data_IF_838953727953
#
_entry.id   IF_838953727953
#
_cell.length_a   1.000
_cell.length_b   1.000
_cell.length_c   1.000
_cell.angle_alpha   90.00
_cell.angle_beta   90.00
_cell.angle_gamma   90.00
#
_symmetry.space_group_name_H-M   'P 1'
#
loop_
_entity.id
_entity.type
_entity.pdbx_description
1 polymer ?
#
# COMPACT_ATOMS: atom_id res chain seq x y z
N UNK A 1 19.32 -12.26 4.42
CA UNK A 1 20.07 -13.27 3.12
C UNK A 1 21.37 -12.29 2.64
N UNK A 2 20.61 -11.01 2.43
CA UNK A 2 21.65 -10.12 1.71
C UNK A 2 22.52 -9.52 2.05
N UNK A 3 22.19 -9.00 3.47
CA UNK A 3 23.21 -8.88 4.48
C UNK A 3 24.12 -9.73 4.95
N UNK A 4 24.19 -10.88 4.81
CA UNK A 4 25.09 -11.91 4.62
C UNK A 4 25.64 -12.59 4.27
N UNK A 5 25.72 -12.07 3.04
CA UNK A 5 26.22 -11.80 1.52
C UNK A 5 25.15 -12.98 0.36
N UNK A 6 24.37 -14.04 1.44
CA UNK A 6 23.76 -14.63 0.15
C UNK A 6 23.14 -14.29 -0.64
N UNK A 7 23.03 -13.28 -1.77
CA UNK A 7 22.05 -12.83 -2.95
C UNK A 7 21.80 -14.02 -4.38
N UNK A 8 22.72 -14.78 -4.09
CA UNK A 8 22.58 -15.81 -5.11
C UNK A 8 21.62 -16.54 -4.49
N UNK A 9 21.45 -17.28 -3.59
CA UNK A 9 20.83 -18.31 -2.86
C UNK A 9 19.16 -17.79 -2.90
N UNK A 10 19.17 -16.02 -2.62
CA UNK A 10 17.94 -15.56 -2.86
C UNK A 10 17.34 -15.28 -4.27
N UNK A 11 17.83 -15.47 -5.19
CA UNK A 11 17.77 -15.22 -6.98
C UNK A 11 17.50 -16.66 -7.01
N UNK A 12 17.26 -17.89 -6.33
CA UNK A 12 17.07 -19.59 -7.01
C UNK A 12 15.58 -19.48 -7.30
N UNK A 13 15.46 -20.33 -8.26
CA UNK A 13 14.04 -20.49 -8.24
C UNK A 13 13.31 -21.36 -7.31
N UNK A 14 12.51 -21.20 -6.76
CA UNK A 14 11.92 -22.16 -5.12
C UNK A 14 12.34 -21.67 -3.89
N UNK A 15 13.30 -20.18 -3.70
CA UNK A 15 13.84 -19.85 -2.53
C UNK A 15 12.41 -19.06 -1.85
N UNK A 16 11.36 -18.33 -2.43
CA UNK A 16 10.46 -17.60 -1.87
C UNK A 16 9.06 -18.49 -1.68
N UNK A 17 8.96 -19.43 -2.67
CA UNK A 17 8.16 -20.61 -2.22
C UNK A 17 8.35 -21.64 -1.15
N UNK A 18 9.66 -21.62 -0.96
CA UNK A 18 10.11 -22.60 0.47
C UNK A 18 10.15 -21.94 1.89
N UNK A 19 10.42 -20.50 1.13
CA UNK A 19 10.44 -19.61 2.37
C UNK A 19 8.30 -19.10 3.03
N UNK A 20 8.17 -19.28 2.15
CA UNK A 20 6.51 -18.94 2.32
C UNK A 20 5.82 -20.22 2.88
N UNK A 21 6.21 -21.34 2.46
CA UNK A 21 5.51 -22.85 3.02
C UNK A 21 6.24 -23.23 4.16
N UNK A 22 7.10 -22.77 5.08
CA UNK A 22 7.67 -22.87 5.41
C UNK A 22 7.48 -22.27 7.56
N UNK A 23 6.10 -22.85 7.42
CA UNK A 23 5.15 -21.99 8.30
C UNK A 23 5.88 -21.52 9.87
N UNK A 24 7.10 -21.83 10.74
CA UNK A 24 8.10 -21.65 11.42
C UNK A 24 8.65 -20.69 11.20
N UNK A 25 9.19 -20.04 10.34
CA UNK A 25 10.76 -19.28 9.46
C UNK A 25 8.87 -17.91 9.28
N UNK A 26 8.21 -18.30 8.88
CA UNK A 26 7.24 -16.69 8.24
C UNK A 26 6.16 -16.45 9.78
N UNK A 27 6.02 -17.34 10.61
CA UNK A 27 5.03 -16.92 11.72
C UNK A 27 6.34 -16.14 12.66
N UNK A 28 7.72 -16.56 12.70
CA UNK A 28 8.64 -15.42 13.53
C UNK A 28 9.05 -14.56 13.03
N UNK A 29 9.07 -14.18 11.52
CA UNK A 29 8.72 -13.07 11.18
C UNK A 29 7.75 -11.94 10.87
N UNK A 30 6.53 -12.39 11.03
CA UNK A 30 5.14 -12.02 11.21
C UNK A 30 5.08 -11.59 12.47
N UNK A 31 5.26 -12.18 13.24
CA UNK A 31 5.14 -11.84 15.10
C UNK A 31 5.93 -11.44 15.41
N UNK A 32 7.43 -10.85 15.03
CA UNK A 32 8.56 -9.84 15.13
C UNK A 32 8.24 -8.51 14.55
N UNK A 33 7.77 -8.53 13.03
CA UNK A 33 7.51 -7.07 12.44
C UNK A 33 6.02 -7.25 13.42
N UNK A 34 4.92 -7.28 13.42
CA UNK A 34 3.78 -6.85 14.91
C UNK A 34 4.22 -6.55 15.78
N UNK A 35 4.95 -7.09 16.07
CA UNK A 35 5.65 -6.74 17.52
C UNK A 35 6.18 -5.29 17.71
N UNK A 36 6.96 -4.81 16.27
CA UNK A 36 7.86 -4.33 16.46
C UNK A 36 6.44 -2.69 16.07
N UNK A 37 5.63 -2.79 15.00
CA UNK A 37 4.54 -2.24 14.94
C UNK A 37 3.83 -1.60 16.72
N UNK A 38 3.44 -2.68 16.87
CA UNK A 38 2.47 -2.53 18.51
C UNK A 38 3.71 -1.80 19.21
N UNK A 39 4.45 -2.05 19.21
CA UNK A 39 5.65 -1.07 20.36
C UNK A 39 5.32 0.54 19.84
N UNK A 40 6.15 0.52 18.50
CA UNK A 40 5.97 2.20 18.10
C UNK A 40 4.43 2.47 18.59
N UNK A 41 3.45 1.90 17.89
CA UNK A 41 2.03 2.76 18.45
C UNK A 41 1.68 2.72 19.68
N UNK A 42 2.10 1.59 20.68
CA UNK A 42 2.10 1.81 22.36
C UNK A 42 2.36 2.63 23.01
N UNK A 43 3.92 3.23 22.04
CA UNK A 43 4.68 4.65 22.88
C UNK A 43 3.82 5.66 21.86
N UNK A 44 3.12 5.80 21.33
CA UNK A 44 2.00 7.28 21.70
C UNK A 44 2.02 7.63 19.87
N UNK A 45 1.18 8.41 19.41
CA UNK A 45 1.36 9.21 18.45
C UNK A 45 2.93 10.02 18.31
N UNK A 46 2.94 11.37 19.29
CA UNK A 46 3.94 12.25 19.44
C UNK A 46 5.83 11.36 19.56
N UNK A 47 5.29 10.55 20.63
CA UNK A 47 7.11 9.55 21.33
C UNK A 47 7.42 8.40 20.01
N UNK A 48 6.07 8.21 19.62
CA UNK A 48 6.02 6.37 18.44
C UNK A 48 6.20 6.99 16.97
N UNK A 49 5.14 7.16 16.54
CA UNK A 49 4.63 7.09 15.23
C UNK A 49 5.48 8.10 14.52
N UNK A 50 5.01 9.29 15.02
CA UNK A 50 5.54 10.89 14.21
C UNK A 50 6.91 11.06 14.53
N UNK A 51 7.84 10.16 15.66
CA UNK A 51 9.73 9.96 15.46
C UNK A 51 9.71 9.26 14.45
N UNK A 52 9.46 8.08 14.71
CA UNK A 52 9.84 6.58 13.50
C UNK A 52 9.49 7.34 12.49
N UNK A 53 8.59 7.91 11.68
CA UNK A 53 7.64 8.19 10.64
C UNK A 53 8.93 9.69 10.03
N UNK A 54 9.34 10.39 10.95
CA UNK A 54 10.56 11.22 10.82
C UNK A 54 12.10 11.14 10.76
N UNK A 55 12.06 9.88 11.02
CA UNK A 55 13.71 9.14 10.64
C UNK A 55 13.11 8.47 9.60
N UNK A 56 12.28 7.42 9.37
CA UNK A 56 12.13 6.54 7.99
C UNK A 56 11.52 7.30 6.37
N UNK A 57 10.55 8.01 6.81
CA UNK A 57 9.99 9.15 5.30
C UNK A 57 11.63 9.43 4.60
N UNK A 58 12.46 10.28 5.18
CA UNK A 58 13.68 11.03 4.32
C UNK A 58 13.96 9.81 4.24
N UNK A 59 14.52 8.77 4.57
CA UNK A 59 15.33 7.52 4.53
C UNK A 59 14.33 6.93 2.96
N UNK A 60 13.60 6.47 3.17
CA UNK A 60 12.78 5.77 2.45
C UNK A 60 12.83 6.39 0.76
N UNK A 61 12.79 7.45 0.99
CA UNK A 61 13.29 8.54 -0.19
C UNK A 61 14.45 8.83 -0.79
N UNK A 62 15.13 8.48 -0.39
CA UNK A 62 17.17 8.98 -0.61
C UNK A 62 16.78 7.40 -0.84
N UNK A 63 16.57 6.20 -0.64
CA UNK A 63 16.87 5.12 -0.82
C UNK A 63 16.09 4.86 -2.30
N UNK A 64 14.46 5.52 -2.21
CA UNK A 64 13.92 5.33 -3.52
C UNK A 64 14.99 6.11 -4.92
N UNK A 65 15.24 7.40 -4.81
CA UNK A 65 15.53 7.50 -5.58
C UNK A 65 17.41 6.96 -6.01
N UNK A 66 18.09 6.72 -5.08
CA UNK A 66 19.36 5.82 -5.10
C UNK A 66 18.72 4.77 -6.15
N UNK A 67 18.13 3.92 -6.11
CA UNK A 67 17.44 3.00 -6.71
C UNK A 67 16.86 3.07 -8.13
N UNK A 68 16.47 4.13 -8.09
CA UNK A 68 15.98 4.45 -8.88
C UNK A 68 17.00 5.04 -10.10
N UNK A 69 18.09 5.89 -10.13
CA UNK A 69 19.12 6.37 -10.65
C UNK A 69 19.97 4.76 -11.13
N UNK A 70 20.22 3.71 -10.04
CA UNK A 70 20.78 2.86 -10.19
C UNK A 70 20.28 1.77 -11.54
N UNK A 71 19.08 1.57 -11.36
CA UNK A 71 18.13 1.08 -12.16
C UNK A 71 18.16 1.54 -13.76
N UNK A 72 17.77 3.13 -13.89
CA UNK A 72 17.65 3.46 -15.11
C UNK A 72 19.44 3.90 -15.65
N UNK A 73 20.10 3.86 -14.99
CA UNK A 73 21.40 3.62 -15.70
C UNK A 73 21.62 1.94 -16.31
N UNK A 74 21.64 1.52 -16.10
CA UNK A 74 21.69 -0.27 -16.42
C UNK A 74 21.73 -0.15 -18.00
N UNK A 75 22.44 -1.18 -18.97
CA UNK A 75 22.06 -1.17 -20.20
C UNK A 75 20.95 -1.98 -20.77
N UNK A 76 21.05 -1.42 -21.55
CA UNK A 76 19.38 -1.89 -21.85
C UNK A 76 17.86 -1.26 -21.01
N UNK A 77 18.25 -0.49 -19.93
CA UNK A 77 16.89 -0.14 -18.93
C UNK A 77 15.85 0.93 -19.89
N UNK A 78 16.67 2.01 -20.90
CA UNK A 78 16.31 3.01 -21.73
C UNK A 78 14.63 2.10 -22.25
N UNK A 79 14.53 0.88 -22.80
CA UNK A 79 13.56 0.44 -23.60
C UNK A 79 12.24 0.22 -22.17
N UNK A 80 12.33 -0.04 -21.17
CA UNK A 80 11.72 -0.12 -19.68
C UNK A 80 11.12 1.56 -19.44
N UNK A 81 12.19 2.63 -19.18
CA UNK A 81 11.89 3.39 -19.32
C UNK A 81 10.95 4.00 -20.05
N UNK A 82 11.00 4.17 -21.65
CA UNK A 82 9.95 4.22 -22.83
C UNK A 82 8.90 3.25 -22.65
N UNK A 83 9.17 2.29 -22.05
CA UNK A 83 7.74 1.63 -21.87
C UNK A 83 6.64 2.35 -20.62
N UNK A 84 7.16 2.42 -19.44
CA UNK A 84 6.68 3.15 -18.41
C UNK A 84 6.32 4.91 -18.76
N UNK A 85 6.43 4.97 -19.50
CA UNK A 85 6.42 6.61 -19.18
C UNK A 85 5.84 7.30 -20.58
N UNK A 86 6.17 6.44 -21.86
CA UNK A 86 5.43 6.06 -23.05
C UNK A 86 4.05 5.48 -23.10
N UNK A 87 2.71 6.20 -23.59
CA UNK A 87 1.01 5.35 -23.47
C UNK A 87 1.27 5.28 -24.49
N UNK A 88 0.86 3.34 -24.20
CA UNK A 88 0.31 2.61 -25.89
C UNK A 88 -0.46 2.80 -25.95
N UNK A 89 -1.69 3.72 -26.73
CA UNK A 89 -2.99 3.94 -26.79
C UNK A 89 -3.66 2.74 -27.78
N UNK A 90 -2.94 1.62 -28.43
CA UNK A 90 -3.25 0.74 -29.08
C UNK A 90 -4.20 -1.08 -27.81
N UNK A 91 -3.77 -0.20 -26.40
CA UNK A 91 -3.79 -1.05 -25.31
C UNK A 91 -4.70 -0.71 -24.26
N UNK A 92 -5.06 0.97 -24.62
CA UNK A 92 -6.12 1.68 -23.73
C UNK A 92 -7.62 0.84 -24.05
N UNK A 93 -8.36 0.44 -22.74
CA UNK A 93 -9.23 -0.35 -22.79
C UNK A 93 -9.96 0.65 -21.25
N UNK A 94 -11.19 0.41 -21.50
CA UNK A 94 -12.17 0.47 -19.79
C UNK A 94 -11.54 0.15 -19.42
N UNK A 95 -11.09 -1.26 -18.98
CA UNK A 95 -10.71 -1.95 -17.74
C UNK A 95 -9.57 -1.35 -17.48
N UNK A 96 -8.46 -0.42 -18.02
CA UNK A 96 -7.34 0.43 -17.98
C UNK A 96 -7.98 1.27 -16.71
N UNK A 97 -8.50 1.87 -17.08
CA UNK A 97 -9.46 2.94 -16.43
C UNK A 97 -10.02 2.65 -15.05
N UNK A 98 -10.54 1.56 -14.74
CA UNK A 98 -11.01 0.69 -13.66
C UNK A 98 -9.70 -0.17 -12.73
N UNK A 99 -8.78 -0.44 -13.40
CA UNK A 99 -7.68 -0.89 -12.64
C UNK A 99 -6.90 -0.09 -12.31
N UNK A 100 -6.82 1.37 -12.94
CA UNK A 100 -5.86 2.82 -12.36
C UNK A 100 -6.43 3.43 -11.19
N UNK A 101 -7.75 3.39 -11.25
CA UNK A 101 -8.89 3.77 -10.45
C UNK A 101 -8.93 2.94 -9.38
N UNK A 102 -9.10 1.79 -9.44
CA UNK A 102 -8.63 0.54 -8.11
C UNK A 102 -7.36 0.54 -7.40
N UNK A 103 -6.30 1.04 -8.42
CA UNK A 103 -4.93 1.16 -7.55
C UNK A 103 -4.73 2.42 -6.76
N UNK A 104 -5.47 3.57 -7.84
CA UNK A 104 -5.37 4.88 -7.01
C UNK A 104 -5.99 5.33 -5.77
N UNK A 105 -7.20 4.56 -5.39
CA UNK A 105 -7.93 3.86 -4.35
C UNK A 105 -7.32 3.79 -3.14
N UNK A 106 -6.57 3.07 -3.68
CA UNK A 106 -5.58 2.03 -2.48
C UNK A 106 -4.70 2.80 -2.20
N UNK A 107 -3.99 3.41 -3.01
CA UNK A 107 -2.64 3.93 -3.08
C UNK A 107 -2.84 5.31 -2.01
N UNK A 108 -4.32 5.75 -1.92
CA UNK A 108 -4.43 6.74 -1.27
C UNK A 108 -4.89 6.51 0.24
N UNK A 109 -5.03 5.11 0.22
CA UNK A 109 -5.49 4.94 1.57
C UNK A 109 -6.77 5.27 1.94
N UNK A 110 -7.77 5.75 0.37
CA UNK A 110 -9.38 5.98 0.78
C UNK A 110 -10.42 5.22 1.32
N UNK A 111 -11.13 5.61 2.25
CA UNK A 111 -11.90 4.78 3.09
C UNK A 111 -11.38 3.33 3.96
N UNK A 112 -10.30 3.85 4.19
CA UNK A 112 -9.42 2.42 5.36
C UNK A 112 -9.41 3.21 6.55
N UNK A 113 -9.88 4.43 6.89
CA UNK A 113 -10.11 5.43 8.05
C UNK A 113 -8.55 5.58 8.51
N UNK A 114 -7.75 5.74 7.78
CA UNK A 114 -5.92 6.17 8.24
C UNK A 114 -6.12 7.95 7.91
N UNK A 115 -6.68 8.21 6.49
CA UNK A 115 -6.73 9.74 6.41
C UNK A 115 -7.78 10.50 7.52
N UNK A 116 -8.98 9.54 7.86
CA UNK A 116 -9.51 10.11 9.04
C UNK A 116 -8.39 10.41 10.44
N UNK A 117 -8.17 9.73 10.67
CA UNK A 117 -7.22 9.24 11.82
C UNK A 117 -6.36 10.22 11.72
N UNK A 118 -5.34 10.30 11.37
CA UNK A 118 -4.13 11.09 11.04
C UNK A 118 -5.15 12.65 10.88
N UNK A 119 -6.08 13.10 9.63
CA UNK A 119 -6.60 14.41 10.25
C UNK A 119 -7.44 14.99 11.31
N UNK A 120 -7.25 13.75 12.18
CA UNK A 120 -7.97 14.12 13.51
C UNK A 120 -6.89 14.91 14.33
N UNK A 121 -5.85 14.25 14.12
CA UNK A 121 -4.37 14.87 14.88
C UNK A 121 -4.01 16.12 14.15
N UNK A 122 -4.08 16.52 13.35
CA UNK A 122 -3.77 17.83 12.77
C UNK A 122 -4.44 19.26 13.04
N UNK A 123 -3.13 19.92 13.72
CA UNK A 123 -3.45 21.40 14.30
C UNK A 123 -5.15 21.98 13.45
N UNK A 124 -5.64 22.97 14.35
CA UNK A 124 -6.51 23.35 13.48
C UNK A 124 -6.50 24.47 12.69
N UNK A 125 -5.22 24.93 12.47
CA UNK A 125 -4.79 25.90 11.83
C UNK A 125 -3.79 25.21 10.19
N UNK A 126 -4.16 24.31 10.80
CA UNK A 126 -3.45 23.51 9.36
C UNK A 126 -4.26 23.41 7.89
N UNK A 127 -3.68 24.00 7.41
CA UNK A 127 -5.09 23.82 6.24
C UNK A 127 -4.99 22.50 5.41
N UNK A 128 -6.22 22.15 5.18
CA UNK A 128 -7.03 20.52 4.85
C UNK A 128 -6.55 20.54 3.29
N UNK A 129 -6.88 21.99 2.46
CA UNK A 129 -6.81 21.46 0.79
C UNK A 129 -5.35 21.41 0.34
N UNK A 130 -4.37 22.41 1.14
CA UNK A 130 -2.70 22.21 1.40
C UNK A 130 -2.17 20.87 1.46
N UNK A 131 -2.60 20.36 2.63
CA UNK A 131 -1.98 18.99 2.98
C UNK A 131 -2.84 18.05 1.45
N UNK A 132 -4.27 17.71 1.84
CA UNK A 132 -4.58 17.22 0.45
C UNK A 132 -3.53 17.13 -0.60
N UNK A 133 -2.96 17.76 -1.46
CA UNK A 133 -2.23 18.73 -2.65
C UNK A 133 -1.15 18.27 -1.89
N UNK A 134 -0.47 17.82 -1.17
CA UNK A 134 0.53 18.06 -0.75
C UNK A 134 0.39 16.34 -0.54
N UNK A 135 -0.37 15.43 -0.42
CA UNK A 135 -0.39 13.69 -0.43
C UNK A 135 -0.48 13.73 -1.78
N UNK A 136 -1.39 14.15 -2.67
CA UNK A 136 -1.58 14.06 -3.74
C UNK A 136 -0.29 13.77 -4.34
N UNK A 137 0.20 14.49 -4.43
CA UNK A 137 1.65 15.01 -5.15
C UNK A 137 3.05 14.38 -4.53
N UNK A 138 2.85 13.77 -3.54
CA UNK A 138 3.91 12.99 -3.11
C UNK A 138 3.36 11.27 -2.76
N UNK A 139 2.41 11.19 -3.21
CA UNK A 139 1.92 9.54 -3.70
C UNK A 139 2.40 9.22 -4.91
N UNK A 140 1.90 10.66 -6.26
CA UNK A 140 2.16 10.56 -7.37
C UNK A 140 3.64 10.49 -7.76
N UNK A 141 4.43 10.97 -6.53
CA UNK A 141 5.82 11.33 -6.94
C UNK A 141 6.69 9.89 -6.62
N UNK A 142 6.23 9.20 -5.64
CA UNK A 142 7.03 7.71 -5.16
C UNK A 142 5.83 6.83 -5.90
N UNK A 143 5.11 6.83 -6.63
CA UNK A 143 4.54 5.90 -7.65
C UNK A 143 5.52 5.57 -9.07
N UNK A 144 5.46 7.11 -9.42
CA UNK A 144 6.75 7.47 -10.32
C UNK A 144 8.30 6.46 -10.21
N UNK A 145 8.68 7.17 -9.29
CA UNK A 145 9.80 6.74 -8.55
C UNK A 145 10.08 5.18 -8.71
N UNK A 146 8.74 4.64 -8.05
CA UNK A 146 8.84 2.65 -7.89
C UNK A 146 8.29 2.00 -9.33
N UNK A 147 8.06 2.79 -9.93
CA UNK A 147 7.78 2.62 -11.27
C UNK A 147 9.33 2.47 -12.16
N UNK A 148 10.28 3.44 -11.98
CA UNK A 148 11.49 3.41 -12.64
C UNK A 148 12.12 2.97 -11.62
N UNK A 149 12.51 2.26 -10.90
CA UNK A 149 12.82 1.53 -9.82
C UNK A 149 12.92 -0.11 -10.24
N UNK A 150 11.82 -0.43 -10.61
CA UNK A 150 11.55 -1.71 -10.62
C UNK A 150 11.47 -2.20 -12.36
N UNK A 151 10.74 -1.47 -13.45
CA UNK A 151 10.51 -1.44 -14.75
C UNK A 151 11.48 -1.28 -15.56
N UNK A 152 12.63 -0.56 -15.70
CA UNK A 152 13.93 -0.77 -16.14
C UNK A 152 14.90 -1.20 -15.73
N UNK A 153 14.99 -2.00 -14.47
CA UNK A 153 15.40 -2.86 -14.15
C UNK A 153 14.82 -4.34 -14.57
N UNK A 154 13.99 -4.90 -14.58
CA UNK A 154 13.08 -6.14 -15.43
C UNK A 154 13.92 -6.14 -16.81
N UNK A 155 13.44 -5.13 -17.54
CA UNK A 155 13.69 -4.58 -18.65
C UNK A 155 15.19 -4.66 -19.18
N UNK A 156 15.91 -4.33 -17.96
CA UNK A 156 17.13 -4.72 -18.32
C UNK A 156 17.91 -5.82 -18.22
N UNK A 157 17.16 -6.76 -17.52
CA UNK A 157 17.75 -8.31 -17.28
C UNK A 157 16.90 -9.19 -18.58
N UNK A 158 15.83 -8.57 -18.93
CA UNK A 158 14.99 -9.52 -19.81
C UNK A 158 15.30 -9.45 -21.39
N UNK A 159 16.33 -8.39 -21.45
CA UNK A 159 16.68 -8.21 -22.55
C UNK A 159 15.23 -6.96 -23.97
N UNK A 160 14.26 -6.63 -22.64
CA UNK A 160 13.50 -5.85 -23.09
C UNK A 160 11.82 -6.86 -23.28
N UNK A 161 11.71 -7.58 -22.62
CA UNK A 161 10.48 -8.57 -22.72
C UNK A 161 9.63 -7.78 -21.93
N UNK A 162 8.24 -7.44 -22.27
CA UNK A 162 7.75 -7.11 -20.94
C UNK A 162 6.96 -8.35 -20.52
N UNK A 163 6.88 -9.31 -21.05
CA UNK A 163 6.45 -10.53 -20.26
C UNK A 163 6.47 -10.93 -19.25
N UNK A 164 8.11 -10.72 -18.80
CA UNK A 164 8.44 -10.83 -17.90
C UNK A 164 8.47 -9.66 -16.66
N UNK A 165 7.55 -9.30 -16.95
CA UNK A 165 6.89 -8.15 -15.63
C UNK A 165 6.14 -9.02 -15.24
N UNK A 166 5.87 -9.69 -13.81
CA UNK A 166 5.05 -10.09 -13.25
C UNK A 166 4.71 -9.20 -11.96
N UNK A 167 3.14 -9.51 -11.33
CA UNK A 167 2.43 -8.81 -10.72
C UNK A 167 3.06 -8.93 -9.15
N UNK A 168 2.19 -8.32 -8.39
CA UNK A 168 2.60 -8.75 -6.54
C UNK A 168 3.51 -9.02 -6.35
N UNK A 169 3.49 -10.31 -4.96
CA UNK A 169 4.91 -10.70 -4.50
C UNK A 169 5.81 -11.25 -5.59
N UNK A 170 5.64 -12.00 -6.08
CA UNK A 170 6.27 -12.43 -7.56
C UNK A 170 7.20 -11.98 -7.58
N UNK A 171 6.59 -10.36 -7.98
CA UNK A 171 7.56 -9.19 -8.90
C UNK A 171 9.13 -8.77 -7.79
N UNK A 172 8.53 -9.00 -6.67
CA UNK A 172 9.42 -8.08 -5.51
C UNK A 172 10.17 -9.26 -4.91
N UNK A 173 9.76 -10.65 -5.04
CA UNK A 173 10.33 -11.87 -4.27
C UNK A 173 11.11 -12.80 -5.31
N UNK A 174 10.73 -12.68 -6.53
CA UNK A 174 11.51 -13.75 -7.50
C UNK A 174 12.31 -12.99 -8.35
N UNK A 175 11.21 -11.78 -8.82
CA UNK A 175 12.19 -11.38 -10.50
C UNK A 175 13.38 -10.41 -10.25
N UNK A 176 12.92 -9.36 -9.04
CA UNK A 176 13.78 -8.37 -8.39
C UNK A 176 14.71 -9.21 -7.74
N UNK A 177 14.84 -9.87 -7.30
CA UNK A 177 16.27 -10.52 -6.70
C UNK A 177 16.82 -11.90 -8.08
N UNK A 178 16.28 -11.97 -9.16
CA UNK A 178 17.34 -12.13 -10.25
C UNK A 178 17.63 -11.36 -10.90
N UNK A 179 17.09 -10.18 -10.86
CA UNK A 179 17.71 -8.86 -11.61
C UNK A 179 18.70 -8.31 -10.75
N UNK A 180 18.84 -8.45 -9.58
CA UNK A 180 20.40 -8.07 -8.78
C UNK A 180 21.18 -8.99 -8.89
N UNK A 181 20.51 -10.03 -8.86
CA UNK A 181 21.83 -11.16 -8.53
C UNK A 181 22.49 -11.26 -10.13
N UNK A 182 22.18 -10.55 -11.39
CA UNK A 182 22.72 -10.49 -12.24
C UNK A 182 23.66 -9.43 -12.78
N UNK A 183 23.25 -8.12 -11.68
CA UNK A 183 24.07 -7.15 -12.09
C UNK A 183 25.10 -6.75 -11.32
N UNK A 184 25.82 -5.69 -11.53
CA UNK A 184 26.89 -5.27 -10.82
C UNK A 184 26.35 -4.82 -9.84
N UNK A 185 26.75 -4.82 -8.58
CA UNK A 185 26.76 -4.47 -6.94
C UNK A 185 24.44 -4.67 -6.91
N UNK A 186 24.77 -5.75 -7.31
CA UNK A 186 23.67 -6.49 -6.87
C UNK A 186 23.52 -6.55 -5.73
N UNK A 187 23.94 -6.86 -4.72
CA UNK A 187 23.90 -7.37 -3.37
C UNK A 187 23.69 -6.18 -2.39
N UNK A 188 24.37 -4.96 -2.87
CA UNK A 188 24.12 -3.79 -2.31
C UNK A 188 22.76 -3.07 -2.66
N UNK A 189 22.26 -3.29 -4.08
CA UNK A 189 21.37 -2.74 -4.48
C UNK A 189 20.08 -3.68 -4.05
N UNK A 190 20.02 -5.26 -3.67
CA UNK A 190 19.51 -5.42 -3.17
C UNK A 190 18.69 -5.35 -1.63
N UNK A 191 20.20 -4.96 -0.57
CA UNK A 191 20.01 -4.29 0.68
C UNK A 191 19.15 -3.53 0.61
N UNK A 192 19.14 -2.69 -0.06
CA UNK A 192 19.11 -0.87 -0.34
C UNK A 192 17.27 -0.92 -0.36
N UNK A 193 17.05 -1.72 -1.86
CA UNK A 193 15.64 -2.09 -2.03
C UNK A 193 15.08 -2.73 -1.06
N UNK A 194 15.33 -3.76 -0.29
CA UNK A 194 14.22 -4.79 0.54
C UNK A 194 14.39 -3.96 2.08
N UNK A 195 15.81 -2.71 2.72
CA UNK A 195 15.47 -2.08 3.39
C UNK A 195 14.37 -1.22 2.74
N UNK A 196 14.03 -0.83 1.88
CA UNK A 196 12.45 0.73 1.53
C UNK A 196 12.02 -0.57 1.74
N UNK A 197 11.72 -1.50 1.41
CA UNK A 197 10.71 -2.81 1.28
C UNK A 197 10.06 -2.57 3.05
N UNK A 198 10.85 -2.82 3.55
CA UNK A 198 10.94 -3.08 5.13
C UNK A 198 10.33 -1.57 5.64
N UNK A 199 10.90 -0.98 5.06
CA UNK A 199 10.39 0.89 6.04
C UNK A 199 8.94 1.24 5.42
N UNK A 200 8.55 0.93 3.93
CA UNK A 200 7.05 1.22 3.03
C UNK A 200 6.16 0.26 3.74
N UNK A 201 6.29 -1.32 4.26
CA UNK A 201 5.77 -2.20 4.79
C UNK A 201 5.45 -1.43 6.41
N UNK A 202 6.43 -1.46 7.08
CA UNK A 202 6.19 -0.70 8.53
C UNK A 202 5.73 0.54 9.21
N UNK A 203 5.77 1.04 7.95
CA UNK A 203 4.91 2.34 7.99
C UNK A 203 3.47 2.40 7.60
N UNK A 204 3.16 1.59 6.61
CA UNK A 204 1.81 1.69 6.13
C UNK A 204 1.24 0.41 7.58
N UNK A 205 1.90 -0.43 8.43
CA UNK A 205 1.21 -1.03 8.99
C UNK A 205 1.25 -0.34 9.99
N UNK A 206 1.55 0.61 10.73
CA UNK A 206 1.71 1.22 11.66
C UNK A 206 0.75 2.22 11.61
N UNK A 207 0.14 2.77 10.08
CA UNK A 207 -0.93 3.83 10.01
C UNK A 207 -2.47 2.99 10.13
N UNK A 208 -2.23 1.43 9.19
CA UNK A 208 -3.19 0.87 9.60
C UNK A 208 -3.75 0.72 11.02
N UNK A 209 -2.68 0.23 11.70
CA UNK A 209 -3.41 -0.28 12.86
C UNK A 209 -3.58 0.79 13.92
N UNK A 210 -3.03 2.05 14.06
CA UNK A 210 -3.01 3.24 14.68
C UNK A 210 -4.57 3.66 13.74
N UNK A 211 -5.27 3.75 13.10
CA UNK A 211 -6.45 3.56 12.71
C UNK A 211 -7.34 2.94 13.58
N UNK A 212 -7.36 1.66 13.34
CA UNK A 212 -7.93 0.61 14.32
C UNK A 212 -7.64 1.08 15.64
N UNK A 213 -6.58 1.05 16.46
CA UNK A 213 -6.46 1.73 17.80
C UNK A 213 -7.25 2.68 17.96
N UNK A 214 -6.98 4.13 17.50
CA UNK A 214 -7.98 5.26 17.61
C UNK A 214 -9.34 5.08 17.73
N UNK A 215 -10.04 4.06 16.67
CA UNK A 215 -11.60 3.64 16.92
C UNK A 215 -11.82 3.03 18.16
N UNK A 216 -10.97 2.41 18.78
CA UNK A 216 -11.20 1.68 20.04
C UNK A 216 -11.15 2.73 20.59
N UNK A 217 -10.13 3.85 20.79
CA UNK A 217 -10.01 4.80 22.25
C UNK A 217 -11.16 5.60 21.86
N UNK A 218 -11.94 6.19 20.96
CA UNK A 218 -12.65 7.01 20.45
C UNK A 218 -14.34 6.11 20.98
N UNK A 219 -14.13 5.58 20.15
CA UNK A 219 -15.89 4.66 20.60
C UNK A 219 -16.01 4.35 22.02
N UNK A 220 -15.23 3.09 22.55
CA UNK A 220 -15.74 2.52 23.67
C UNK A 220 -14.80 3.38 24.78
N UNK A 221 -14.18 4.65 24.62
CA UNK A 221 -13.29 5.11 25.38
C UNK A 221 -12.21 4.50 26.21
N UNK A 222 -11.70 3.44 26.14
CA UNK A 222 -10.47 3.05 26.24
C UNK A 222 -9.06 3.34 26.11
N UNK A 223 -8.13 3.53 27.27
CA UNK A 223 -7.05 3.57 27.00
C UNK A 223 -6.14 2.94 26.00
N UNK A 224 -5.63 3.69 25.42
CA UNK A 224 -4.60 3.39 24.45
C UNK A 224 -3.69 2.53 24.21
N UNK A 225 -3.24 1.69 25.84
CA UNK A 225 -2.94 0.67 25.88
C UNK A 225 -3.38 -0.39 26.21
N UNK A 226 -4.72 -0.36 26.25
CA UNK A 226 -5.83 -1.66 26.07
C UNK A 226 -6.25 -1.30 24.48
N UNK A 227 -6.54 -0.09 24.22
CA UNK A 227 -6.62 -0.65 22.50
C UNK A 227 -5.79 -0.96 21.70
N UNK A 228 -4.60 -0.58 21.77
CA UNK A 228 -3.21 -1.65 21.64
C UNK A 228 -3.12 -2.74 21.85
N UNK A 229 -3.23 -3.78 22.95
CA UNK A 229 -3.37 -4.75 23.63
C UNK A 229 -4.55 -5.58 22.54
N UNK A 230 -5.48 -5.15 22.65
CA UNK A 230 -6.97 -5.52 21.82
C UNK A 230 -6.28 -5.84 20.27
N UNK A 231 -6.14 -4.62 19.40
CA UNK A 231 -5.33 -4.68 17.97
C UNK A 231 -4.39 -5.49 17.96
N UNK A 232 -3.84 -6.07 19.21
CA UNK A 232 -2.06 -6.98 18.51
C UNK A 232 -2.83 -8.39 18.86
N UNK A 233 -3.63 -8.43 19.37
CA UNK A 233 -4.04 -9.72 19.38
C UNK A 233 -5.10 -10.39 18.44
N UNK A 234 -5.83 -9.29 17.97
CA UNK A 234 -6.81 -9.59 17.13
C UNK A 234 -5.95 -9.72 15.20
N UNK A 235 -4.64 -8.73 15.57
CA UNK A 235 -3.24 -8.88 14.56
C UNK A 235 -2.98 -10.26 14.09
N UNK A 236 -2.83 -10.85 15.65
CA UNK A 236 -1.92 -11.54 15.98
C UNK A 236 -2.50 -13.01 15.28
N UNK A 237 -3.53 -13.25 15.35
CA UNK A 237 -5.05 -14.08 15.39
C UNK A 237 -5.31 -14.14 13.99
N UNK A 238 -5.16 -12.93 13.48
CA UNK A 238 -6.11 -12.95 11.80
C UNK A 238 -4.44 -12.96 11.10
N UNK A 239 -3.52 -12.62 11.15
CA UNK A 239 -2.15 -12.40 10.78
C UNK A 239 -1.63 -13.67 10.60
N UNK A 240 -1.97 -14.59 11.55
CA UNK A 240 -1.10 -16.20 11.52
C UNK A 240 -2.08 -17.00 10.94
N UNK A 241 -3.36 -16.71 10.44
CA UNK A 241 -4.25 -17.32 9.16
C UNK A 241 -3.28 -17.06 8.20
N UNK A 242 -3.23 -15.72 7.65
CA UNK A 242 -2.45 -15.76 6.51
C UNK A 242 -1.25 -15.80 6.56
N UNK A 243 -0.13 -16.25 7.35
CA UNK A 243 0.79 -16.51 7.59
C UNK A 243 1.45 -17.63 7.32
N UNK A 244 0.42 -18.67 7.99
CA UNK A 244 0.50 -19.95 7.87
C UNK A 244 -0.70 -20.60 6.59
N UNK A 245 -0.63 -19.71 6.13
CA UNK A 245 -1.70 -20.19 4.62
C UNK A 245 -1.52 -20.60 3.63
N UNK A 246 0.00 -20.05 3.08
CA UNK A 246 0.85 -20.76 2.16
C UNK A 246 1.18 -22.50 2.59
N UNK A 247 1.63 -22.53 4.01
CA UNK A 247 2.22 -23.44 4.40
C UNK A 247 1.31 -24.72 4.82
N UNK A 248 1.35 -24.51 6.68
CA UNK A 248 0.81 -25.81 7.59
C UNK A 248 -0.71 -26.02 6.78
N UNK A 249 -1.66 -24.56 6.54
CA UNK A 249 -3.00 -24.05 6.30
C UNK A 249 -3.34 -24.07 5.10
N UNK A 250 -2.33 -24.16 3.86
CA UNK A 250 -2.37 -24.56 2.19
C UNK A 250 -3.74 -24.85 1.96
N UNK A 251 -4.10 -26.59 2.28
CA UNK A 251 -4.96 -26.78 2.01
C UNK A 251 -6.50 -26.36 2.61
N UNK A 252 -6.45 -25.09 3.43
CA UNK A 252 -7.54 -24.67 3.82
C UNK A 252 -7.82 -23.70 3.25
N UNK A 253 -8.98 -23.49 2.17
CA UNK A 253 -9.35 -22.13 1.59
C UNK A 253 -10.60 -21.65 1.55
N UNK A 254 -11.07 -20.64 1.87
CA UNK A 254 -12.43 -19.94 1.81
C UNK A 254 -12.58 -19.50 0.20
N UNK A 255 -13.64 -19.91 0.01
CA UNK A 255 -14.42 -19.71 -1.39
C UNK A 255 -13.16 -19.77 -2.80
N UNK A 256 -12.56 -20.97 -2.23
CA UNK A 256 -11.57 -21.23 -3.38
C UNK A 256 -10.28 -20.33 -3.18
N UNK A 257 -9.80 -19.38 -2.32
CA UNK A 257 -8.69 -18.38 -1.60
C UNK A 257 -7.92 -18.80 -0.77
N UNK A 258 -6.54 -18.85 -0.94
CA UNK A 258 -5.94 -18.59 0.58
C UNK A 258 -6.19 -17.64 1.41
N UNK A 259 -5.74 -17.81 2.78
CA UNK A 259 -6.62 -16.59 3.72
C UNK A 259 -5.91 -15.48 3.82
N UNK A 260 -4.37 -15.07 3.17
CA UNK A 260 -4.13 -13.71 3.11
C UNK A 260 -5.26 -13.25 1.49
N UNK A 261 -5.39 -13.76 0.77
CA UNK A 261 -6.08 -13.40 -0.42
C UNK A 261 -7.57 -13.16 0.15
N UNK A 262 -8.15 -14.05 0.39
CA UNK A 262 -9.52 -13.82 1.05
C UNK A 262 -9.59 -12.75 2.06
N UNK A 263 -8.98 -12.63 2.73
CA UNK A 263 -8.93 -11.13 3.71
C UNK A 263 -8.70 -10.00 2.57
N UNK A 264 -7.76 -10.32 1.77
CA UNK A 264 -7.47 -9.04 0.27
C UNK A 264 -8.96 -8.74 0.01
N UNK A 265 -9.16 -9.44 -0.76
CA UNK A 265 -10.47 -9.62 -1.46
C UNK A 265 -11.98 -9.23 -0.35
N UNK A 266 -11.97 -9.68 0.66
CA UNK A 266 -13.03 -8.84 2.10
C UNK A 266 -12.99 -7.47 2.27
N UNK A 267 -11.01 -7.07 2.42
CA UNK A 267 -11.36 -6.01 3.05
C UNK A 267 -11.37 -4.58 1.68
N UNK A 268 -10.73 -5.07 0.79
CA UNK A 268 -9.95 -4.04 -0.66
C UNK A 268 -10.94 -4.18 -1.31
N UNK A 269 -11.59 -5.37 -2.00
CA UNK A 269 -12.38 -5.31 -3.09
C UNK A 269 -13.95 -5.18 -2.25
N UNK A 270 -14.56 -5.39 -1.18
CA UNK A 270 -15.26 -5.11 -0.66
C UNK A 270 -15.81 -4.29 0.28
N UNK A 271 -15.17 -4.23 1.54
CA UNK A 271 -14.96 -3.49 2.68
C UNK A 271 -14.56 -2.31 2.47
N UNK A 272 -13.53 -1.46 1.61
CA UNK A 272 -13.33 -0.30 1.12
C UNK A 272 -14.16 0.16 0.71
N UNK A 273 -15.04 -0.42 -0.36
CA UNK A 273 -15.47 0.33 -1.31
C UNK A 273 -17.14 0.41 -0.88
N UNK A 274 -17.66 -0.62 0.01
CA UNK A 274 -19.04 0.21 0.68
C UNK A 274 -18.85 0.98 1.83
N UNK A 275 -17.48 1.31 2.43
CA UNK A 275 -17.12 2.44 2.70
C UNK A 275 -16.86 3.78 2.60
N UNK A 276 -16.60 3.79 1.45
CA UNK A 276 -16.08 4.70 0.57
C UNK A 276 -17.55 5.60 0.11
N UNK A 277 -18.12 4.69 -1.10
CA UNK A 277 -20.20 4.61 -1.05
C UNK A 277 -20.47 5.33 0.32
N UNK A 278 -20.58 5.05 1.62
CA UNK A 278 -21.32 5.30 2.68
C UNK A 278 -20.47 6.79 3.35
N UNK A 279 -19.22 6.45 3.30
CA UNK A 279 -18.58 8.23 3.84
C UNK A 279 -19.03 9.35 2.40
N UNK A 280 -19.22 8.85 1.07
CA UNK A 280 -19.92 9.98 0.46
C UNK A 280 -21.53 10.71 0.76
N UNK A 281 -22.33 9.28 0.81
CA UNK A 281 -23.23 9.63 1.63
C UNK A 281 -23.51 10.08 2.84
N UNK A 282 -22.96 10.08 4.07
CA UNK A 282 -22.90 10.36 4.86
C UNK A 282 -22.57 11.92 5.01
N UNK A 283 -21.61 12.36 4.23
CA UNK A 283 -21.12 13.55 4.12
C UNK A 283 -22.09 14.80 3.43
N UNK A 284 -22.58 13.90 2.19
CA UNK A 284 -23.71 14.64 1.16
C UNK A 284 -24.72 14.79 1.70
N UNK A 285 -25.00 13.85 2.70
CA UNK A 285 -26.20 13.64 3.36
C UNK A 285 -27.02 14.01 4.90
N UNK A 286 -25.90 13.81 5.58
CA UNK A 286 -25.94 13.82 7.23
C UNK A 286 -25.09 15.11 7.36
N UNK A 287 -23.55 15.10 7.18
CA UNK A 287 -22.79 16.21 7.61
C UNK A 287 -23.05 17.16 7.14
N UNK A 288 -23.43 17.55 5.50
CA UNK A 288 -24.06 18.42 5.20
C UNK A 288 -22.29 19.01 4.25
N UNK A 289 -22.56 19.33 3.14
CA UNK A 289 -21.20 20.31 2.01
C UNK A 289 -20.57 21.66 3.20
N UNK A 290 -21.93 22.00 3.64
CA UNK A 290 -21.71 23.62 4.37
C UNK A 290 -20.56 23.09 5.31
N UNK A 291 -21.03 22.17 6.19
CA UNK A 291 -20.25 21.75 7.07
C UNK A 291 -18.22 21.59 6.98
N UNK A 292 -18.16 21.19 5.75
CA UNK A 292 -16.99 20.45 5.56
C UNK A 292 -16.33 22.06 4.88
N UNK A 293 -16.98 22.80 3.93
CA UNK A 293 -16.59 24.08 3.87
C UNK A 293 -16.23 25.00 4.79
N UNK A 294 -16.89 24.77 5.78
CA UNK A 294 -16.30 25.68 7.03
C UNK A 294 -15.35 25.19 7.59
N UNK A 295 -14.87 24.10 7.70
CA UNK A 295 -14.05 23.71 7.91
C UNK A 295 -12.49 23.71 7.58
N UNK A 296 -12.99 23.66 5.72
CA UNK A 296 -11.69 24.19 4.93
C UNK A 296 -10.80 25.24 4.80
N UNK A 297 -12.70 26.10 4.88
CA UNK A 297 -12.01 27.60 5.09
C UNK A 297 -12.02 28.32 6.35
N UNK A 298 -11.91 27.41 7.69
CA UNK A 298 -10.99 27.37 8.71
C UNK A 298 -10.10 28.66 8.62
N UNK A 299 -9.68 29.89 9.70
CA UNK A 299 -8.41 30.35 9.70
C UNK A 299 -7.87 31.22 8.74
N UNK A 300 -9.52 31.73 7.49
CA UNK A 300 -8.86 32.18 6.40
C UNK A 300 -8.86 31.65 5.31
N UNK A 301 -8.38 29.95 5.55
CA UNK A 301 -8.27 29.49 3.74
C UNK A 301 -9.66 29.53 2.86
N UNK A 302 -8.79 29.80 1.56
CA UNK A 302 -9.54 29.46 0.88
C UNK A 302 -10.16 27.88 -0.05
N UNK A 303 -11.36 27.53 -0.88
CA UNK A 303 -11.59 26.21 -1.00
C UNK A 303 -11.59 26.13 -2.46
N UNK A 304 -10.50 26.32 -3.13
CA UNK A 304 -9.80 26.49 -4.70
C UNK A 304 -10.88 25.53 -5.20
N UNK A 305 -10.77 24.60 -4.93
CA UNK A 305 -11.24 23.00 -5.72
C UNK A 305 -12.78 22.45 -5.11
N UNK A 306 -13.67 23.86 -4.57
CA UNK A 306 -15.08 23.53 -4.10
C UNK A 306 -15.94 22.68 -5.17
N UNK A 307 -15.96 23.02 -6.55
CA UNK A 307 -16.79 22.27 -7.56
C UNK A 307 -16.48 21.35 -8.23
N UNK A 308 -15.07 20.97 -8.06
CA UNK A 308 -14.69 19.25 -7.85
C UNK A 308 -15.17 18.66 -6.94
N UNK A 309 -14.74 18.65 -5.82
CA UNK A 309 -15.25 18.76 -4.80
C UNK A 309 -16.54 18.36 -4.39
N UNK A 310 -17.53 19.16 -4.50
CA UNK A 310 -18.79 18.79 -4.82
C UNK A 310 -19.49 17.48 -5.89
N UNK A 311 -18.77 17.88 -6.72
CA UNK A 311 -19.36 16.67 -8.39
C UNK A 311 -18.70 15.59 -7.75
N UNK A 312 -17.21 15.23 -7.58
CA UNK A 312 -16.72 13.92 -7.47
C UNK A 312 -17.37 13.27 -6.25
N UNK A 313 -17.79 13.92 -4.43
CA UNK A 313 -18.20 13.08 -3.91
C UNK A 313 -19.76 12.91 -3.79
N UNK A 314 -21.08 14.25 -4.75
CA UNK A 314 -22.07 13.74 -4.66
C UNK A 314 -22.38 12.58 -6.12
N UNK A 315 -21.22 12.34 -6.94
CA UNK A 315 -21.71 12.05 -7.97
C UNK A 315 -20.62 10.37 -8.21
N UNK A 316 -19.31 11.11 -8.25
CA UNK A 316 -18.23 10.06 -9.48
C UNK A 316 -17.88 9.32 -8.68
N UNK A 317 -17.40 9.82 -6.90
CA UNK A 317 -16.44 8.71 -6.29
C UNK A 317 -17.69 7.59 -6.12
N UNK A 318 -19.01 8.00 -5.90
CA UNK A 318 -19.76 7.18 -5.14
C UNK A 318 -20.17 5.48 -6.44
N UNK A 319 -20.23 6.30 -7.83
CA UNK A 319 -20.47 5.69 -9.03
C UNK A 319 -19.21 4.74 -9.23
N UNK A 320 -17.96 5.57 -9.46
CA UNK A 320 -16.46 4.52 -8.90
C UNK A 320 -16.80 3.06 -8.12
N UNK A 321 -16.76 3.68 -6.86
CA UNK A 321 -16.72 3.10 -6.05
C UNK A 321 -17.58 1.85 -6.23
N UNK A 322 -19.23 1.83 -6.55
CA UNK A 322 -20.18 1.23 -6.89
C UNK A 322 -19.46 0.05 -8.44
N UNK A 323 -18.82 0.43 -9.12
CA UNK A 323 -17.96 -0.11 -10.34
C UNK A 323 -16.58 -0.91 -9.62
N UNK A 324 -16.03 -0.38 -8.64
CA UNK A 324 -14.53 -1.17 -8.29
C UNK A 324 -15.58 -2.37 -7.66
N UNK A 325 -16.36 -2.29 -6.65
CA UNK A 325 -17.02 -3.55 -6.42
C UNK A 325 -17.76 -4.02 -7.09
N UNK A 326 -18.53 -3.57 -7.55
CA UNK A 326 -18.84 -4.94 -8.88
C UNK A 326 -18.22 -5.77 -9.45
N UNK A 327 -17.14 -4.33 -10.07
CA UNK A 327 -15.90 -5.72 -10.93
C UNK A 327 -15.18 -6.45 -10.13
N UNK A 328 -14.77 -5.94 -8.75
CA UNK A 328 -14.16 -7.25 -8.31
C UNK A 328 -14.81 -8.43 -7.58
N UNK A 329 -15.86 -8.11 -6.96
CA UNK A 329 -16.76 -9.28 -6.92
C UNK A 329 -16.52 -10.47 -8.23
N UNK A 330 -17.16 -9.63 -9.11
CA UNK A 330 -17.45 -10.14 -10.44
C UNK A 330 -16.12 -10.97 -10.63
N UNK A 331 -14.86 -10.34 -10.65
CA UNK A 331 -13.50 -11.45 -11.03
C UNK A 331 -13.24 -12.30 -10.15
N UNK A 332 -13.46 -11.82 -8.65
CA UNK A 332 -13.55 -12.88 -7.55
C UNK A 332 -14.46 -14.62 -8.27
N UNK A 333 -15.54 -14.22 -8.51
CA UNK A 333 -16.12 -15.56 -8.86
C UNK A 333 -15.80 -15.91 -10.68
N UNK A 334 -15.32 -15.05 -11.16
CA UNK A 334 -14.90 -15.58 -12.56
C UNK A 334 -15.48 -15.02 -13.70
N UNK A 335 -16.19 -14.39 -13.30
CA UNK A 335 -17.21 -14.00 -14.55
C UNK A 335 -16.66 -12.97 -15.19
N UNK A 336 -15.63 -11.97 -14.68
CA UNK A 336 -14.43 -11.30 -15.66
C UNK A 336 -13.60 -11.56 -15.38
N UNK A 337 -12.02 -11.02 -16.30
CA UNK A 337 -10.45 -11.46 -15.69
C UNK A 337 -10.28 -10.23 -15.88
N UNK A 338 -9.95 -9.52 -14.75
CA UNK A 338 -9.03 -7.98 -14.55
C UNK A 338 -7.61 -8.53 -14.75
#
# INVERSE_FOLDING_TARGET
>A
EYVRGHAQPVAEDGYFSAFISDGFSTEICFVIFSVITLAIIYAGVRNGIERVSKFMMPILVVLSVIIAIYSVTRPGALAGVKYFLVPNISNFSWMTVVTAMGQMFYSLSIAMGILITFGSYMKKETSIEESTKNVEIFDTAIAIMAGLMIIPAVFAFSGGDPDTLQAGPALMFITIPKVFASMGFGTFAGVMFFLLVLFAALTSSIALTESAVSTFEDELGWSRKKSTVLCGVIMIALGSLSSLGYGPLANVKIIGMQFLDFFDFLTNSVMMPIAAIATCLFISRVVGVKRIEEEVTYGGGTFKRRKVFLFMIQYLCPIFAGIILLSSVANAFGWISM
#
